data_IF_238181944167
#
_entry.id   IF_238181944167
#
_cell.length_a   1.000
_cell.length_b   1.000
_cell.length_c   1.000
_cell.angle_alpha   90.00
_cell.angle_beta   90.00
_cell.angle_gamma   90.00
#
_symmetry.space_group_name_H-M   'P 1'
#
loop_
_entity.id
_entity.type
_entity.pdbx_description
1 polymer ?
#
# COMPACT_ATOMS: atom_id res chain seq x y z
N UNK A 1 -24.95 4.55 -6.44
CA UNK A 1 -23.75 5.32 -5.36
C UNK A 1 -23.56 3.61 -4.97
N UNK A 2 -22.08 3.48 -5.50
CA UNK A 2 -21.77 2.22 -4.30
C UNK A 2 -21.17 2.69 -3.24
N UNK A 3 -21.35 1.89 -1.80
CA UNK A 3 -21.00 2.20 -0.61
C UNK A 3 -19.84 2.31 -0.61
N UNK A 4 -19.14 3.23 -0.01
CA UNK A 4 -17.30 3.28 0.91
C UNK A 4 -16.94 2.00 0.89
N UNK A 5 -16.06 1.25 0.68
CA UNK A 5 -15.75 -0.03 1.23
C UNK A 5 -15.08 0.10 2.90
N UNK A 6 -14.48 1.35 2.77
CA UNK A 6 -13.91 1.40 4.78
C UNK A 6 -14.26 2.79 4.98
N UNK A 7 -14.94 3.16 6.10
CA UNK A 7 -15.68 4.54 6.13
C UNK A 7 -14.17 5.54 7.15
N UNK A 8 -13.89 6.43 6.93
CA UNK A 8 -12.45 7.14 7.65
C UNK A 8 -12.51 6.82 9.01
N UNK A 9 -14.16 7.31 9.95
CA UNK A 9 -14.08 6.29 11.63
C UNK A 9 -14.02 5.26 11.39
N UNK A 10 -14.65 4.50 10.85
CA UNK A 10 -14.29 2.41 10.90
C UNK A 10 -12.39 2.19 11.30
N UNK A 11 -11.75 2.62 10.27
CA UNK A 11 -10.49 2.62 9.72
C UNK A 11 -9.26 3.20 11.28
N UNK A 12 -10.16 4.54 11.09
CA UNK A 12 -9.06 5.31 12.85
C UNK A 12 -9.77 4.26 13.72
N UNK A 13 -10.78 4.06 13.99
CA UNK A 13 -10.97 3.20 15.59
C UNK A 13 -10.61 2.26 15.19
N UNK A 14 -10.19 1.16 14.20
CA UNK A 14 -8.96 0.13 14.36
C UNK A 14 -7.97 0.79 14.73
N UNK A 15 -7.22 1.30 13.90
CA UNK A 15 -5.91 2.19 14.12
C UNK A 15 -5.62 2.44 15.35
N UNK A 16 -6.44 3.00 16.48
CA UNK A 16 -6.63 3.25 17.47
C UNK A 16 -6.37 2.00 19.00
N UNK A 17 -7.01 0.82 18.32
CA UNK A 17 -6.80 0.01 18.95
C UNK A 17 -5.49 -0.46 18.97
N UNK A 18 -4.54 -1.37 19.75
CA UNK A 18 -3.47 -1.95 20.01
C UNK A 18 -3.22 -2.92 18.92
N UNK A 19 -3.87 -3.77 18.42
CA UNK A 19 -3.63 -4.69 17.15
C UNK A 19 -3.51 -3.62 16.29
N UNK A 20 -4.69 -3.22 15.80
CA UNK A 20 -4.07 -1.78 14.71
C UNK A 20 -3.21 -0.88 14.54
N UNK A 21 -2.57 -0.36 15.66
CA UNK A 21 -1.75 0.39 15.73
C UNK A 21 -0.11 -0.10 15.50
N UNK A 22 -0.27 -1.78 16.18
CA UNK A 22 0.86 -2.34 15.49
C UNK A 22 0.98 -2.80 14.33
N UNK A 23 0.14 -3.35 14.16
CA UNK A 23 0.26 -3.72 12.56
C UNK A 23 0.31 -2.87 11.31
N UNK A 24 -0.25 -1.38 11.44
CA UNK A 24 -0.14 -0.42 10.99
C UNK A 24 1.78 0.24 10.89
N UNK A 25 2.06 -0.43 12.03
CA UNK A 25 3.60 -0.12 11.95
C UNK A 25 4.38 -1.35 11.73
N UNK A 26 4.06 -2.36 11.53
CA UNK A 26 4.76 -3.45 11.08
C UNK A 26 4.62 -3.34 9.22
N UNK A 27 3.77 -3.30 8.62
CA UNK A 27 3.13 -2.65 7.07
C UNK A 27 4.14 -1.54 6.82
N UNK A 28 3.72 -0.23 7.54
CA UNK A 28 4.36 0.52 6.75
C UNK A 28 5.98 0.72 7.09
N UNK A 29 6.63 -0.02 7.93
CA UNK A 29 8.07 -0.42 7.97
C UNK A 29 8.41 -1.07 6.84
N UNK A 30 7.16 -1.88 6.30
CA UNK A 30 7.85 -3.45 5.24
C UNK A 30 7.74 -2.17 4.29
N UNK A 31 6.71 -1.59 3.78
CA UNK A 31 6.77 -0.47 3.10
C UNK A 31 7.80 0.07 2.75
N UNK A 32 8.23 1.45 3.75
CA UNK A 32 9.54 1.89 3.19
C UNK A 32 10.75 1.56 3.61
N UNK A 33 10.71 0.20 4.37
CA UNK A 33 11.99 -0.93 4.27
C UNK A 33 12.20 -1.42 2.50
N UNK A 34 11.45 -1.41 1.44
CA UNK A 34 11.10 -1.37 0.18
C UNK A 34 11.32 -0.25 -0.72
N UNK A 35 10.63 0.57 -0.25
CA UNK A 35 11.02 2.48 -1.16
C UNK A 35 12.63 2.63 -0.71
N UNK A 36 13.06 2.28 0.28
CA UNK A 36 14.35 2.54 0.43
C UNK A 36 14.34 4.45 0.36
N UNK A 37 15.28 4.93 0.07
CA UNK A 37 15.44 6.75 0.62
C UNK A 37 14.72 7.74 0.04
N UNK A 38 14.08 8.51 -0.27
CA UNK A 38 12.77 9.20 -0.15
C UNK A 38 13.11 10.76 -0.60
N UNK A 39 13.99 11.12 0.49
CA UNK A 39 14.04 12.86 0.26
C UNK A 39 14.38 13.12 -1.12
N UNK A 40 13.75 14.12 -1.35
CA UNK A 40 13.54 15.11 -2.25
C UNK A 40 12.78 14.12 -3.58
N UNK A 41 12.74 13.17 -3.17
CA UNK A 41 11.96 12.36 -4.60
C UNK A 41 10.54 12.62 -4.49
N UNK A 42 10.20 12.70 -6.44
CA UNK A 42 8.61 12.58 -5.83
C UNK A 42 8.02 11.05 -5.74
N UNK A 43 6.80 11.89 -4.77
CA UNK A 43 6.20 10.37 -4.50
C UNK A 43 4.55 10.29 -5.17
N UNK A 44 4.10 9.61 -5.27
CA UNK A 44 2.98 9.42 -5.52
C UNK A 44 2.24 7.88 -4.90
N UNK A 45 1.02 8.53 -4.08
CA UNK A 45 0.35 7.48 -3.19
C UNK A 45 -0.77 7.76 -3.68
N UNK A 46 -0.95 6.24 -4.41
CA UNK A 46 -2.29 5.73 -5.16
C UNK A 46 -3.40 5.25 -3.91
N UNK A 47 -4.70 5.55 -3.71
CA UNK A 47 -5.63 4.92 -2.59
C UNK A 47 -4.91 5.23 -1.23
N UNK A 48 -4.44 6.47 -0.77
CA UNK A 48 -3.68 7.14 0.31
C UNK A 48 -4.99 7.22 1.28
N UNK A 49 -5.91 6.65 1.17
CA UNK A 49 -7.21 6.74 2.33
C UNK A 49 -6.86 8.19 3.31
N UNK A 50 -6.66 7.72 4.55
CA UNK A 50 -6.30 8.83 5.77
C UNK A 50 -4.85 9.67 6.10
N UNK A 51 -4.35 8.99 4.58
CA UNK A 51 -3.10 9.54 4.30
C UNK A 51 -1.71 9.06 5.52
N UNK A 52 -1.61 7.94 5.69
CA UNK A 52 -0.89 7.20 6.47
C UNK A 52 0.26 7.22 5.88
N UNK A 53 0.45 6.68 4.28
CA UNK A 53 1.99 6.19 3.59
C UNK A 53 2.32 7.70 3.20
N UNK A 54 1.37 8.66 2.53
CA UNK A 54 1.24 9.95 2.56
C UNK A 54 2.37 10.47 3.17
N UNK A 55 1.91 10.49 4.24
CA UNK A 55 2.25 11.37 5.66
C UNK A 55 3.81 11.04 6.27
N UNK A 56 3.94 9.97 6.07
CA UNK A 56 5.04 9.31 6.30
C UNK A 56 6.10 9.35 5.64
N UNK A 57 5.64 9.13 4.06
CA UNK A 57 6.82 9.47 2.85
C UNK A 57 7.48 10.96 2.95
N UNK A 58 5.98 12.56 3.30
CA UNK A 58 6.59 13.44 3.44
C UNK A 58 7.22 13.44 4.85
N UNK A 59 7.22 13.08 5.64
CA UNK A 59 8.30 13.09 6.95
C UNK A 59 9.68 12.61 6.66
N UNK A 60 9.91 12.00 5.93
CA UNK A 60 10.78 11.37 5.40
C UNK A 60 11.50 12.21 4.38
N UNK A 61 10.85 13.35 4.34
CA UNK A 61 11.64 14.26 3.01
C UNK A 61 11.18 14.33 1.23
N UNK A 62 10.13 13.46 1.27
CA UNK A 62 9.90 13.47 0.02
C UNK A 62 8.73 14.70 -0.84
N UNK A 63 8.43 14.75 -1.50
CA UNK A 63 7.71 15.95 -2.34
C UNK A 63 6.24 14.97 -2.43
N UNK A 64 5.50 15.06 -2.23
CA UNK A 64 4.39 14.02 -1.90
C UNK A 64 3.32 14.72 -2.64
N UNK A 65 2.58 13.60 -3.19
CA UNK A 65 1.29 13.53 -4.27
C UNK A 65 0.56 12.78 -3.84
N UNK A 66 -0.79 12.75 -3.30
CA UNK A 66 -1.76 11.42 -2.84
C UNK A 66 -2.74 11.76 -3.45
N UNK A 67 -3.27 10.66 -3.80
CA UNK A 67 -4.85 10.20 -4.52
C UNK A 67 -6.10 9.30 -3.91
N UNK A 68 -7.02 9.70 -3.99
CA UNK A 68 -7.82 8.66 -3.25
C UNK A 68 -9.39 8.63 -3.91
N UNK A 69 -10.35 7.81 -4.53
CA UNK A 69 -11.54 8.23 -4.87
C UNK A 69 -12.20 9.06 -3.66
N UNK A 70 -12.49 8.74 -2.44
CA UNK A 70 -13.05 8.99 -1.69
C UNK A 70 -12.68 10.25 -0.80
N UNK A 71 -13.81 11.48 -0.97
CA UNK A 71 -13.42 12.43 -0.38
C UNK A 71 -13.20 12.63 1.24
N UNK A 72 -14.05 12.20 1.65
CA UNK A 72 -14.04 11.84 3.38
C UNK A 72 -12.76 11.69 3.30
N UNK A 73 -11.88 10.49 3.15
CA UNK A 73 -10.62 10.72 2.77
C UNK A 73 -9.42 11.03 2.63
N UNK A 74 -9.75 12.20 1.77
CA UNK A 74 -8.43 12.98 1.79
C UNK A 74 -8.62 14.37 2.45
N UNK A 75 -10.17 14.35 2.81
CA UNK A 75 -9.91 15.26 4.06
C UNK A 75 -9.62 14.68 5.52
N UNK A 76 -9.48 13.92 6.08
CA UNK A 76 -8.90 13.05 6.76
C UNK A 76 -7.33 13.20 6.91
N UNK A 77 -6.72 13.09 5.70
CA UNK A 77 -5.65 13.26 5.30
C UNK A 77 -5.12 14.29 5.56
N UNK A 78 -5.80 15.22 5.20
CA UNK A 78 -5.58 16.59 4.92
C UNK A 78 -5.46 17.46 6.54
N UNK A 79 -6.46 16.71 7.28
CA UNK A 79 -6.44 17.51 8.33
C UNK A 79 -4.96 16.44 9.58
N UNK A 80 -4.68 15.25 9.36
CA UNK A 80 -3.54 14.60 9.57
C UNK A 80 -2.37 15.17 9.40
N UNK A 81 -2.13 15.60 8.02
CA UNK A 81 -0.79 16.10 7.36
C UNK A 81 -0.64 17.89 7.83
N UNK A 82 -1.55 18.51 8.12
CA UNK A 82 -1.21 20.13 8.66
C UNK A 82 -1.37 19.95 10.27
N UNK A 83 -1.51 18.48 10.74
CA UNK A 83 -1.38 18.40 12.39
C UNK A 83 -0.12 18.02 12.70
N UNK A 84 0.69 17.46 11.74
CA UNK A 84 2.13 17.07 12.06
C UNK A 84 2.86 18.38 11.01
N UNK A 85 2.45 19.62 10.33
CA UNK A 85 3.15 20.39 10.01
C UNK A 85 3.79 20.16 8.44
N UNK A 86 3.08 19.17 7.64
CA UNK A 86 3.81 18.30 6.63
C UNK A 86 2.60 18.90 5.74
N UNK A 87 3.25 18.91 3.92
CA UNK A 87 2.71 19.38 3.06
C UNK A 87 2.71 18.28 2.11
N UNK A 88 1.27 17.92 1.67
CA UNK A 88 1.42 16.26 0.98
C UNK A 88 -0.10 17.24 -0.61
N UNK A 89 -0.25 17.46 -1.11
CA UNK A 89 -0.86 17.33 -2.43
C UNK A 89 -1.95 16.56 -3.04
N UNK A 90 -3.27 16.84 -2.27
CA UNK A 90 -4.43 15.44 -2.39
C UNK A 90 -5.29 15.71 -3.38
N UNK A 91 -5.62 14.99 -4.09
CA UNK A 91 -6.11 14.81 -5.23
C UNK A 91 -7.39 13.64 -5.07
N UNK A 92 -8.72 14.22 -5.69
CA UNK A 92 -9.66 13.28 -5.99
C UNK A 92 -9.36 12.54 -7.48
N UNK A 93 -9.60 10.60 -7.41
CA UNK A 93 -8.66 10.20 -8.59
C UNK A 93 -9.18 8.77 -8.24
N UNK A 94 -8.90 7.96 -9.40
CA UNK A 94 -8.92 6.17 -9.14
C UNK A 94 -7.72 5.67 -9.86
N UNK A 95 -7.41 4.76 -9.32
CA UNK A 95 -6.44 4.00 -9.50
C UNK A 95 -5.65 3.45 -10.87
N UNK A 96 -7.35 3.23 -11.37
CA UNK A 96 -7.64 2.81 -13.47
C UNK A 96 -6.87 3.99 -13.95
N UNK A 97 -6.96 5.27 -13.51
CA UNK A 97 -7.08 6.40 -14.62
C UNK A 97 -6.24 7.26 -13.82
N UNK A 98 -5.24 7.43 -13.67
CA UNK A 98 -4.34 8.31 -12.98
C UNK A 98 -3.68 9.97 -13.91
N UNK A 99 -4.38 11.02 -13.41
CA UNK A 99 -4.33 11.93 -13.95
C UNK A 99 -2.83 13.03 -14.17
N UNK A 100 -1.65 11.77 -14.40
CA UNK A 100 -0.81 12.71 -14.64
C UNK A 100 0.23 11.95 -15.56
N UNK A 101 1.03 13.32 -15.60
CA UNK A 101 1.47 12.28 -17.52
C UNK A 101 2.65 11.31 -17.27
N UNK A 102 3.23 10.68 -18.22
CA UNK A 102 3.76 9.27 -17.85
C UNK A 102 5.12 9.75 -17.18
N UNK A 103 5.96 9.52 -16.35
CA UNK A 103 7.44 9.11 -16.26
C UNK A 103 7.27 10.94 -14.70
N UNK A 104 5.95 11.00 -14.05
CA UNK A 104 6.18 12.44 -13.06
C UNK A 104 6.41 11.68 -11.66
N UNK A 105 6.32 10.64 -11.33
CA UNK A 105 6.88 10.08 -10.34
C UNK A 105 8.28 9.24 -10.11
N UNK A 106 9.17 9.43 -9.10
CA UNK A 106 10.68 8.91 -8.77
C UNK A 106 9.76 7.21 -7.98
N UNK A 107 8.68 7.48 -7.25
CA UNK A 107 8.44 6.26 -6.49
C UNK A 107 6.57 6.19 -6.68
N UNK A 108 6.22 5.40 -6.61
CA UNK A 108 4.66 5.24 -6.64
C UNK A 108 4.70 4.10 -5.08
N UNK A 109 3.85 4.68 -4.22
CA UNK A 109 3.29 3.40 -3.87
C UNK A 109 1.81 3.25 -2.87
N UNK A 110 1.42 1.78 -3.46
CA UNK A 110 0.26 1.66 -3.27
C UNK A 110 -0.14 0.19 -2.05
N UNK A 111 -0.90 0.86 -1.02
CA UNK A 111 -1.34 0.41 -0.01
C UNK A 111 -2.47 -0.02 0.50
N UNK A 112 -2.72 -1.32 0.18
CA UNK A 112 -4.37 -1.85 0.46
C UNK A 112 -5.53 -1.58 -0.65
N UNK A 113 -5.05 -1.37 -1.37
CA UNK A 113 -5.44 -0.48 -2.53
C UNK A 113 -6.44 -2.05 -3.61
N UNK A 114 -5.23 -2.06 -3.84
CA UNK A 114 -5.34 -3.18 -5.10
C UNK A 114 -6.80 -4.53 -4.82
N UNK A 115 -6.24 -4.72 -3.64
CA UNK A 115 -7.28 -5.82 -2.98
C UNK A 115 -9.31 -5.04 -3.32
N UNK A 116 -9.25 -3.82 -3.34
CA UNK A 116 -10.64 -3.01 -3.55
C UNK A 116 -10.84 -2.57 -5.07
N UNK A 117 -10.06 -2.60 -5.59
CA UNK A 117 -10.02 -2.25 -7.23
C UNK A 117 -10.17 -2.89 -7.89
N UNK A 118 -11.78 -3.04 -8.96
CA UNK A 118 -12.46 -3.97 -9.98
C UNK A 118 -10.88 -3.93 -10.88
N UNK A 119 -10.28 -3.27 -11.90
CA UNK A 119 -9.27 -3.86 -12.44
C UNK A 119 -7.61 -3.69 -12.11
N UNK A 120 -7.32 -4.51 -11.60
CA UNK A 120 -5.80 -4.24 -10.90
C UNK A 120 -4.81 -3.83 -11.82
N UNK A 121 -5.30 -5.10 -13.19
CA UNK A 121 -4.31 -4.87 -13.88
C UNK A 121 -3.74 -3.36 -14.69
N UNK A 122 -5.32 -2.61 -15.13
CA UNK A 122 -5.29 -1.42 -15.91
C UNK A 122 -4.73 -0.25 -14.47
N UNK A 123 -4.47 -0.62 -13.10
CA UNK A 123 -4.19 -0.05 -12.37
C UNK A 123 -2.62 0.18 -11.76
N UNK A 124 -2.18 -0.89 -11.80
CA UNK A 124 -0.90 -1.34 -12.05
C UNK A 124 -0.41 -0.95 -12.96
N UNK A 125 -0.77 -1.18 -14.29
CA UNK A 125 -0.33 -0.16 -15.52
C UNK A 125 -0.12 1.05 -15.63
N UNK A 126 -1.34 1.74 -15.05
CA UNK A 126 -1.14 3.42 -14.77
C UNK A 126 -0.12 3.57 -13.97
N UNK A 127 0.17 2.89 -13.04
CA UNK A 127 1.54 3.16 -11.59
C UNK A 127 2.30 3.46 -12.46
N UNK A 128 2.78 2.63 -13.57
CA UNK A 128 3.79 1.96 -14.07
C UNK A 128 4.29 2.55 -15.07
N UNK A 129 2.81 3.45 -16.05
CA UNK A 129 2.85 4.60 -16.43
C UNK A 129 3.82 5.48 -16.15
N UNK A 130 2.63 6.04 -14.77
CA UNK A 130 3.51 7.64 -14.08
C UNK A 130 5.07 7.30 -14.00
N UNK A 131 5.42 6.49 -13.63
CA UNK A 131 6.70 5.70 -12.81
C UNK A 131 7.67 6.35 -14.30
N UNK A 132 8.47 6.86 -13.41
CA UNK A 132 9.57 8.04 -14.77
C UNK A 132 10.89 6.12 -14.46
N UNK A 133 11.55 6.38 -15.60
CA UNK A 133 12.85 5.37 -15.74
C UNK A 133 13.90 5.24 -14.36
N UNK A 134 13.98 3.67 -13.80
CA UNK A 134 14.72 3.91 -13.04
C UNK A 134 14.09 4.05 -11.54
N UNK A 135 12.53 4.12 -11.44
CA UNK A 135 11.63 4.69 -10.28
C UNK A 135 11.12 3.45 -10.24
N UNK A 136 10.30 3.77 -8.49
CA UNK A 136 10.64 2.11 -8.06
C UNK A 136 8.80 1.93 -7.42
N UNK A 137 8.27 1.19 -7.92
CA UNK A 137 6.89 0.64 -7.22
C UNK A 137 6.58 0.11 -6.15
N UNK A 138 5.83 0.39 -5.25
CA UNK A 138 5.97 -0.01 -3.87
C UNK A 138 4.28 -0.87 -3.94
N UNK A 139 4.29 -1.71 -3.93
CA UNK A 139 2.64 -2.51 -3.90
C UNK A 139 2.55 -3.37 -2.27
N UNK A 140 1.41 -2.55 -1.30
CA UNK A 140 1.59 -3.46 0.22
C UNK A 140 0.07 -3.74 -0.13
N UNK A 141 -0.39 -5.56 0.18
CA UNK A 141 -1.65 -5.83 -0.03
C UNK A 141 -1.55 -6.87 0.72
N UNK A 142 -2.94 -7.21 0.73
CA UNK A 142 -3.63 -8.02 1.59
C UNK A 142 -3.33 -9.88 1.47
N UNK A 143 -2.47 -10.95 2.34
CA UNK A 143 -1.88 -11.88 1.93
C UNK A 143 -2.95 -12.82 1.94
N UNK A 144 -2.83 -13.71 0.98
CA UNK A 144 -3.86 -14.65 0.42
C UNK A 144 -4.21 -15.97 1.80
N UNK A 145 -2.66 -16.30 2.06
CA UNK A 145 -2.45 -17.52 3.12
C UNK A 145 -2.07 -17.43 4.01
N UNK A 146 -3.22 -16.90 5.17
CA UNK A 146 -3.04 -16.37 6.73
C UNK A 146 -4.02 -16.42 7.50
N UNK A 147 -3.79 -16.44 8.42
CA UNK A 147 -4.72 -16.33 9.40
C UNK A 147 -6.02 -15.18 9.80
N UNK A 148 -5.53 -13.88 9.31
CA UNK A 148 -6.18 -12.38 8.84
C UNK A 148 -7.15 -12.90 7.65
N UNK A 149 -6.38 -13.86 6.29
CA UNK A 149 -7.80 -13.80 4.76
C UNK A 149 -8.66 -15.10 5.76
N UNK A 150 -8.27 -15.89 6.63
CA UNK A 150 -9.53 -16.97 6.95
C UNK A 150 -10.35 -16.44 7.60
N UNK A 151 -9.96 -15.69 8.56
CA UNK A 151 -11.37 -14.97 9.55
C UNK A 151 -12.03 -13.59 8.65
N UNK A 152 -11.36 -12.60 7.73
CA UNK A 152 -11.99 -11.91 7.09
C UNK A 152 -13.11 -12.38 5.96
N UNK A 153 -12.60 -13.90 5.25
CA UNK A 153 -13.48 -14.70 4.65
C UNK A 153 -14.74 -15.29 5.36
N UNK A 154 -14.36 -15.84 6.59
CA UNK A 154 -15.54 -15.88 7.78
C UNK A 154 -16.58 -14.86 7.45
N UNK A 155 -16.03 -13.67 7.99
CA UNK A 155 -16.89 -12.62 8.58
C UNK A 155 -17.46 -12.23 6.84
N UNK A 156 -17.00 -12.26 5.63
CA UNK A 156 -17.38 -12.01 4.31
C UNK A 156 -18.72 -12.82 4.55
N UNK A 157 -18.41 -14.26 4.37
CA UNK A 157 -19.14 -15.14 4.67
C UNK A 157 -20.89 -14.80 5.53
N UNK A 158 -20.34 -14.26 6.72
CA UNK A 158 -21.18 -13.31 7.88
C UNK A 158 -22.16 -12.53 7.47
N UNK A 159 -21.83 -11.92 6.39
CA UNK A 159 -22.53 -10.56 5.90
C UNK A 159 -21.74 -9.31 5.96
N UNK A 160 -20.17 -9.86 5.97
CA UNK A 160 -19.14 -8.07 6.09
C UNK A 160 -19.09 -8.32 4.54
N UNK A 161 -19.94 -7.03 4.40
CA UNK A 161 -20.03 -6.20 2.55
C UNK A 161 -18.22 -6.50 2.01
N UNK A 162 -17.52 -5.76 2.86
CA UNK A 162 -16.22 -5.20 2.66
C UNK A 162 -15.05 -6.22 2.44
N UNK A 163 -15.05 -7.17 3.51
CA UNK A 163 -14.78 -8.47 3.29
C UNK A 163 -14.87 -9.69 2.26
N UNK A 164 -16.38 -9.70 1.74
CA UNK A 164 -16.95 -10.27 0.40
C UNK A 164 -16.35 -9.80 -1.14
N UNK A 165 -16.05 -8.57 -0.85
CA UNK A 165 -15.60 -7.91 -2.19
C UNK A 165 -13.95 -7.73 -2.20
N UNK A 166 -13.44 -7.99 -1.02
CA UNK A 166 -12.09 -7.80 -0.71
C UNK A 166 -11.24 -9.49 -1.20
N UNK A 167 -9.78 -8.75 -2.43
CA UNK A 167 -9.34 -9.14 -2.81
C UNK A 167 -8.11 -10.34 -2.34
N UNK A 168 -7.53 -11.03 -1.93
CA UNK A 168 -6.56 -11.37 -1.04
C UNK A 168 -5.37 -11.91 -1.93
N UNK A 169 -4.04 -11.64 -2.25
CA UNK A 169 -3.10 -11.72 -3.44
C UNK A 169 -2.10 -13.03 -2.79
N UNK A 170 -1.52 -13.53 -3.71
CA UNK A 170 -0.66 -14.75 -3.47
C UNK A 170 0.65 -13.66 -4.01
N UNK A 171 1.81 -14.16 -3.17
CA UNK A 171 2.98 -13.69 -3.76
C UNK A 171 3.49 -13.61 -5.12
N UNK A 172 3.05 -14.85 -5.97
CA UNK A 172 3.58 -15.24 -7.21
C UNK A 172 2.09 -14.43 -8.49
N UNK A 173 0.78 -14.26 -7.71
CA UNK A 173 -0.50 -13.25 -8.35
C UNK A 173 0.21 -11.71 -8.37
N UNK A 174 0.91 -11.58 -7.47
CA UNK A 174 1.77 -9.92 -7.60
C UNK A 174 2.63 -9.77 -8.46
N UNK A 175 3.61 -10.71 -8.43
CA UNK A 175 4.61 -10.61 -9.07
C UNK A 175 4.41 -10.61 -10.95
N UNK A 176 3.48 -11.59 -10.63
CA UNK A 176 2.93 -11.44 -12.44
C UNK A 176 2.03 -10.22 -12.68
N UNK A 177 1.20 -9.41 -12.10
CA UNK A 177 0.33 -8.33 -12.27
C UNK A 177 1.66 -7.27 -12.67
N UNK A 178 2.79 -7.35 -11.50
CA UNK A 178 4.04 -6.30 -11.47
C UNK A 178 4.50 -6.24 -13.55
N UNK A 179 4.58 -7.45 -12.97
CA UNK A 179 5.57 -7.80 -14.51
C UNK A 179 4.88 -7.63 -15.88
N UNK A 180 3.56 -7.56 -15.59
CA UNK A 180 2.71 -7.77 -16.59
C UNK A 180 2.53 -6.51 -17.22
N UNK A 181 2.63 -5.41 -16.07
CA UNK A 181 3.25 -4.20 -16.48
C UNK A 181 4.12 -3.32 -16.59
N UNK A 182 4.95 -4.53 -17.18
CA UNK A 182 6.90 -4.27 -17.83
C UNK A 182 7.29 -3.64 -16.46
N UNK A 183 7.33 -4.28 -15.34
CA UNK A 183 7.90 -4.12 -14.36
C UNK A 183 9.28 -4.95 -13.85
N UNK A 184 9.89 -4.95 -13.39
CA UNK A 184 11.23 -5.99 -12.34
C UNK A 184 10.88 -5.93 -11.33
N UNK A 185 10.39 -6.74 -11.14
CA UNK A 185 10.50 -7.45 -8.83
C UNK A 185 11.45 -7.73 -8.64
N UNK A 186 11.72 -6.73 -8.09
CA UNK A 186 13.19 -6.30 -6.79
C UNK A 186 12.74 -7.17 -5.50
N UNK A 187 11.60 -7.53 -4.97
CA UNK A 187 11.47 -8.10 -3.23
C UNK A 187 10.50 -8.42 -3.78
N UNK A 188 10.06 -9.34 -3.11
CA UNK A 188 8.35 -9.80 -2.33
C UNK A 188 8.58 -9.93 -0.81
N UNK A 189 8.14 -9.37 0.43
CA UNK A 189 8.11 -9.64 1.74
C UNK A 189 6.53 -10.04 2.30
N UNK A 190 6.75 -10.74 3.20
CA UNK A 190 5.29 -10.97 3.80
C UNK A 190 6.09 -10.37 5.31
N UNK A 191 4.67 -10.05 5.81
CA UNK A 191 5.02 -9.51 7.30
C UNK A 191 3.44 -9.50 8.15
N UNK A 192 2.97 -9.15 9.30
CA UNK A 192 2.25 -9.63 10.13
C UNK A 192 1.90 -11.25 10.34
N UNK A 193 2.82 -11.62 11.05
CA UNK A 193 3.13 -13.06 11.28
C UNK A 193 2.05 -13.73 12.27
N UNK A 194 1.53 -12.72 12.90
CA UNK A 194 1.06 -12.85 14.23
C UNK A 194 -0.87 -13.26 14.19
N UNK A 195 -1.99 -13.75 14.73
CA UNK A 195 -2.58 -14.00 14.50
C UNK A 195 -3.64 -12.43 14.73
N UNK A 196 -4.96 -12.42 14.28
CA UNK A 196 -5.83 -11.26 15.09
C UNK A 196 -6.12 -10.75 16.53
N UNK A 197 -4.88 -10.86 17.09
CA UNK A 197 -5.40 -10.86 18.46
C UNK A 197 -3.93 -9.63 19.00
N UNK A 198 -4.54 -8.72 19.71
CA UNK A 198 -3.79 -7.72 20.22
C UNK A 198 -2.89 -8.24 21.36
N UNK A 199 -2.73 -9.46 21.99
CA UNK A 199 -1.69 -10.18 23.27
C UNK A 199 -0.63 -10.65 22.17
N UNK A 200 -1.24 -11.49 21.12
CA UNK A 200 0.00 -12.03 20.17
C UNK A 200 1.12 -11.00 19.11
N UNK A 201 -0.21 -10.07 18.95
CA UNK A 201 0.70 -9.26 18.19
C UNK A 201 1.48 -8.26 19.24
N UNK A 202 1.57 -8.38 20.57
CA UNK A 202 2.20 -7.30 21.09
C UNK A 202 3.84 -8.39 21.45
N UNK A 203 3.49 -9.37 21.86
CA UNK A 203 4.46 -10.32 22.03
C UNK A 203 5.38 -11.04 20.76
N UNK A 204 4.52 -11.27 19.32
CA UNK A 204 4.98 -10.84 18.11
C UNK A 204 5.73 -10.36 17.54
N UNK A 205 5.44 -8.83 17.41
CA UNK A 205 5.91 -7.72 16.85
C UNK A 205 7.38 -7.70 17.16
N UNK A 206 7.96 -7.68 17.90
CA UNK A 206 9.76 -7.95 18.26
C UNK A 206 10.20 -8.97 17.29
N UNK A 207 9.68 -9.87 16.41
CA UNK A 207 10.49 -10.85 15.76
C UNK A 207 9.49 -10.41 14.65
N UNK A 208 8.72 -9.69 13.83
CA UNK A 208 8.52 -9.43 12.78
C UNK A 208 10.08 -8.92 12.18
N UNK A 209 10.62 -8.16 12.03
CA UNK A 209 11.59 -8.18 11.01
C UNK A 209 12.39 -9.61 11.04
N UNK A 210 12.95 -10.19 11.85
CA UNK A 210 13.30 -11.37 11.70
C UNK A 210 12.51 -12.41 10.87
N UNK A 211 11.07 -12.37 10.59
CA UNK A 211 10.37 -13.46 10.08
C UNK A 211 10.00 -12.36 8.69
N UNK A 212 10.51 -11.34 8.40
CA UNK A 212 10.33 -10.78 7.08
C UNK A 212 11.51 -10.84 6.68
N UNK A 213 12.57 -10.65 6.99
CA UNK A 213 13.78 -11.13 6.65
C UNK A 213 13.97 -12.46 5.83
N UNK A 214 13.91 -13.71 6.90
CA UNK A 214 13.67 -14.55 6.64
C UNK A 214 12.49 -14.86 5.27
N UNK A 215 11.77 -14.04 4.85
CA UNK A 215 10.70 -14.57 4.00
C UNK A 215 9.21 -15.49 3.75
N UNK A 216 9.34 -15.51 5.64
CA UNK A 216 8.21 -17.02 5.41
C UNK A 216 7.18 -17.04 4.85
N UNK A 217 6.24 -17.79 4.11
CA UNK A 217 5.10 -17.97 3.55
C UNK A 217 4.16 -17.29 5.23
N UNK A 218 2.65 -17.44 4.77
CA UNK A 218 1.46 -16.57 5.69
C UNK A 218 1.99 -15.50 6.42
N UNK A 219 2.41 -14.30 5.71
CA UNK A 219 2.19 -12.92 6.23
C UNK A 219 0.89 -12.70 5.82
N UNK A 220 0.33 -11.94 6.73
CA UNK A 220 -1.53 -11.08 6.34
C UNK A 220 -1.20 -10.07 5.51
N UNK A 221 0.17 -9.32 5.32
CA UNK A 221 0.63 -8.74 4.77
C UNK A 221 1.66 -8.81 3.35
N UNK A 222 1.64 -8.60 2.11
CA UNK A 222 2.52 -8.78 1.11
C UNK A 222 2.74 -7.65 0.90
N UNK A 223 4.17 -7.56 0.93
CA UNK A 223 4.79 -5.98 -0.05
C UNK A 223 5.60 -6.34 -1.30
N UNK A 224 5.82 -6.06 -2.17
CA UNK A 224 6.19 -6.02 -3.37
C UNK A 224 7.17 -4.81 -3.67
N UNK A 225 8.47 -5.01 -4.02
CA UNK A 225 9.03 -3.57 -4.77
C UNK A 225 9.15 -4.24 -5.97
N UNK A 226 9.05 -3.05 -6.87
CA UNK A 226 9.30 -3.46 -8.67
C UNK A 226 10.02 -2.05 -8.80
N UNK A 227 10.94 -2.16 -10.05
CA UNK A 227 11.58 -1.27 -10.54
C UNK A 227 11.02 -0.86 -12.41
N UNK A 228 11.35 -0.19 -12.68
CA UNK A 228 11.02 0.40 -14.09
C UNK A 228 12.66 0.40 -14.66
N UNK A 229 12.66 -0.33 -15.83
CA UNK A 229 13.99 0.10 -16.21
C UNK A 229 14.05 1.12 -16.68
N UNK A 230 15.53 1.19 -15.82
CA UNK A 230 15.89 2.58 -17.21
C UNK A 230 16.20 2.72 -18.89
N UNK A 231 15.58 4.11 -19.02
CA UNK A 231 16.12 4.35 -20.40
C UNK A 231 17.64 3.48 -20.99
N UNK A 232 17.72 3.36 -22.15
CA UNK A 232 18.73 2.86 -22.18
C UNK A 232 19.47 4.36 -22.96
N UNK A 233 20.76 4.31 -22.54
CA UNK A 233 21.36 5.13 -22.61
C UNK A 233 21.59 5.04 -23.76
N UNK A 234 20.76 6.22 -24.83
CA UNK A 234 21.50 6.17 -26.20
C UNK A 234 22.72 6.71 -26.32
N UNK A 235 23.60 5.55 -26.38
CA UNK A 235 24.98 6.04 -26.76
C UNK A 235 25.34 6.87 -28.13
N UNK A 236 25.51 7.78 -27.88
CA UNK A 236 26.53 8.75 -29.15
C UNK A 236 27.54 7.98 -29.85
#
# INVERSE_FOLDING_TARGET
VTEPFVTTGTYARWRATKLGGITERVETRVVFELAGALRGKRVLDVGTGDGTYAIEAAARGAVVTALDLEPDMLEAARARASLRGLKVSLLPGRAEELPFDDASFDVVLAATVLCFVPEPDMAVGEMARVLAPGGRLVLGELGRFSVWAAERRVRGWLGASTWRRARFWSRAALTELAKNAGLHVAAVRGSVFFPPSGLAARFAAPFEPLLTHLNLPGGAFLALAADKSECPSSGG
#
